data_IF_479543966376
#
_entry.id   IF_479543966376
#
_cell.length_a   1.000
_cell.length_b   1.000
_cell.length_c   1.000
_cell.angle_alpha   90.00
_cell.angle_beta   90.00
_cell.angle_gamma   90.00
#
_symmetry.space_group_name_H-M   'P 1'
#
loop_
_entity.id
_entity.type
_entity.pdbx_description
1 polymer ?
#
# COMPACT_ATOMS: atom_id res chain seq x y z
N UNK A 1 -2.01 8.79 4.02
CA UNK A 1 -2.66 7.96 3.32
C UNK A 1 -2.47 8.21 1.92
N UNK A 2 -2.71 7.96 1.08
CA UNK A 2 -1.66 8.00 -0.52
C UNK A 2 -1.77 7.16 -1.29
N UNK A 3 -1.35 7.21 -2.73
CA UNK A 3 -1.34 6.13 -3.84
C UNK A 3 0.75 5.98 -3.82
N UNK A 4 0.65 4.54 -3.76
CA UNK A 4 1.72 4.49 -4.00
C UNK A 4 1.92 3.40 -4.93
N UNK A 5 3.42 2.55 -5.72
CA UNK A 5 3.65 1.82 -6.30
C UNK A 5 4.59 0.52 -5.97
N UNK A 6 3.81 -0.24 -5.59
CA UNK A 6 5.28 -1.67 -4.66
C UNK A 6 5.64 -2.41 -5.93
N UNK A 7 6.58 -2.69 -6.03
CA UNK A 7 7.14 -3.51 -7.10
C UNK A 7 6.97 -4.88 -6.52
N UNK A 8 6.47 -6.26 -7.34
CA UNK A 8 5.73 -7.23 -6.66
C UNK A 8 6.20 -8.39 -7.78
N UNK A 9 6.35 -9.73 -7.36
CA UNK A 9 6.64 -10.54 -8.19
C UNK A 9 5.63 -11.13 -9.32
N UNK A 10 5.86 -11.18 -10.97
CA UNK A 10 4.68 -11.02 -12.05
C UNK A 10 2.85 -11.78 -11.10
N UNK A 11 3.56 -13.50 -10.78
CA UNK A 11 2.43 -14.03 -9.98
C UNK A 11 1.85 -13.47 -8.48
N UNK A 12 2.18 -12.69 -8.41
CA UNK A 12 1.61 -12.15 -6.92
C UNK A 12 -0.16 -12.14 -7.02
N UNK A 13 -0.17 -12.47 -6.03
CA UNK A 13 -1.77 -12.23 -5.67
C UNK A 13 -1.93 -12.18 -4.28
N UNK A 14 -2.31 -10.76 -4.19
CA UNK A 14 -2.27 -10.36 -2.72
C UNK A 14 -3.45 -11.10 -2.14
N UNK A 15 -3.30 -10.95 -0.40
CA UNK A 15 -4.09 -12.30 0.35
C UNK A 15 -5.18 -11.84 0.21
N UNK A 16 -6.35 -12.39 0.32
CA UNK A 16 -7.94 -11.72 0.76
C UNK A 16 -8.54 -12.64 1.83
N UNK A 17 -9.61 -11.91 2.65
CA UNK A 17 -9.95 -12.42 3.94
C UNK A 17 -10.69 -14.14 3.62
N UNK A 18 -10.67 -14.77 4.06
CA UNK A 18 -11.23 -16.08 4.22
C UNK A 18 -12.41 -15.84 5.06
N UNK A 19 -13.54 -16.97 5.07
CA UNK A 19 -14.93 -16.85 6.05
C UNK A 19 -14.17 -17.10 7.55
N UNK A 20 -13.01 -18.31 7.84
CA UNK A 20 -12.54 -18.21 8.58
C UNK A 20 -11.55 -17.07 9.78
N UNK A 21 -10.92 -16.25 8.75
CA UNK A 21 -9.84 -15.10 9.21
C UNK A 21 -10.62 -13.52 9.37
N UNK A 22 -11.96 -13.61 8.75
CA UNK A 22 -12.60 -12.33 8.34
C UNK A 22 -12.62 -11.43 9.55
N UNK A 23 -12.57 -10.03 9.79
CA UNK A 23 -12.89 -9.45 11.31
C UNK A 23 -14.65 -9.72 11.30
N UNK A 24 -14.99 -9.36 10.11
CA UNK A 24 -16.58 -9.30 9.92
C UNK A 24 -17.28 -9.84 8.43
N UNK A 25 -18.43 -10.31 8.36
CA UNK A 25 -18.70 -11.18 7.36
C UNK A 25 -18.23 -10.10 5.94
N UNK A 26 -18.97 -8.94 5.85
CA UNK A 26 -18.59 -8.43 4.95
C UNK A 26 -17.02 -7.91 4.04
N UNK A 27 -15.94 -8.62 4.89
CA UNK A 27 -14.90 -8.40 4.64
C UNK A 27 -14.32 -9.63 4.11
N UNK A 28 -15.41 -10.74 4.21
CA UNK A 28 -14.80 -11.57 2.72
C UNK A 28 -14.57 -11.65 1.62
N UNK A 29 -13.35 -12.03 1.23
CA UNK A 29 -12.79 -11.48 -0.45
C UNK A 29 -12.49 -10.83 -0.38
N UNK A 30 -12.40 -9.33 0.48
CA UNK A 30 -12.13 -8.08 0.74
C UNK A 30 -9.96 -8.38 0.58
N UNK A 31 -9.64 -7.60 0.07
CA UNK A 31 -7.76 -7.55 0.33
C UNK A 31 -7.45 -7.07 2.04
N UNK A 32 -6.57 -8.36 2.10
CA UNK A 32 -5.61 -8.18 3.61
C UNK A 32 -5.03 -6.74 3.41
N UNK A 33 -5.28 -6.03 4.40
CA UNK A 33 -3.76 -4.81 4.62
C UNK A 33 -2.70 -5.13 4.72
N UNK A 34 -1.64 -4.88 4.11
CA UNK A 34 -0.45 -5.36 4.41
C UNK A 34 0.88 -4.33 4.31
N UNK A 35 1.77 -4.00 5.44
CA UNK A 35 2.18 -2.70 5.68
C UNK A 35 3.42 -3.41 4.68
N UNK A 36 4.23 -2.13 4.02
CA UNK A 36 4.96 -2.20 2.95
C UNK A 36 6.89 -2.84 3.43
N UNK A 37 6.63 -4.22 3.79
CA UNK A 37 8.38 -4.47 4.85
C UNK A 37 8.47 -3.53 6.06
N UNK A 38 9.52 -3.70 6.65
CA UNK A 38 9.73 -3.63 8.12
C UNK A 38 9.42 -4.77 8.80
N UNK A 39 9.18 -5.60 8.66
CA UNK A 39 8.65 -6.95 9.66
C UNK A 39 9.93 -7.07 10.65
N UNK A 40 11.26 -7.30 10.16
CA UNK A 40 12.51 -7.47 10.89
C UNK A 40 12.80 -6.88 11.99
N UNK A 41 12.72 -5.38 11.63
CA UNK A 41 12.62 -3.91 12.79
C UNK A 41 11.83 -4.51 13.67
N UNK A 42 10.43 -4.11 12.98
CA UNK A 42 9.65 -4.37 13.89
C UNK A 42 9.66 -5.16 14.86
N UNK A 43 9.67 -6.31 14.72
CA UNK A 43 9.92 -7.78 15.64
C UNK A 43 11.02 -7.46 16.09
N UNK A 44 12.40 -7.05 16.07
CA UNK A 44 13.64 -6.26 16.46
C UNK A 44 13.36 -5.57 18.02
N UNK A 45 12.67 -4.53 17.82
CA UNK A 45 11.91 -3.41 18.36
C UNK A 45 11.35 -3.73 19.54
N UNK A 46 10.09 -5.09 18.86
CA UNK A 46 9.49 -5.34 20.04
C UNK A 46 10.24 -6.49 20.74
N UNK A 47 10.76 -7.53 20.40
CA UNK A 47 11.60 -8.22 21.35
C UNK A 47 12.95 -7.78 21.90
N UNK A 48 13.49 -6.40 21.87
CA UNK A 48 13.91 -5.85 22.75
C UNK A 48 13.41 -4.79 23.86
N UNK A 49 12.27 -4.22 23.79
CA UNK A 49 11.47 -4.14 24.86
C UNK A 49 11.13 -5.11 25.71
N UNK A 50 10.45 -6.21 25.29
CA UNK A 50 10.18 -7.84 26.06
C UNK A 50 11.08 -8.12 26.92
N UNK A 51 12.39 -8.09 25.94
CA UNK A 51 13.84 -8.65 27.32
C UNK A 51 14.34 -7.48 28.07
N UNK A 52 13.81 -6.24 27.75
CA UNK A 52 14.60 -5.10 28.68
C UNK A 52 13.70 -4.87 30.03
N UNK A 53 12.49 -4.79 29.48
CA UNK A 53 11.24 -4.34 30.42
C UNK A 53 10.09 -4.95 30.92
N UNK A 54 10.34 -5.96 29.90
CA UNK A 54 9.11 -7.16 30.36
C UNK A 54 8.36 -7.15 28.95
N UNK A 55 6.82 -8.86 29.31
CA UNK A 55 6.38 -8.56 28.23
C UNK A 55 5.14 -8.23 28.56
N UNK A 56 4.69 -7.83 29.82
CA UNK A 56 3.45 -6.72 29.72
C UNK A 56 3.59 -5.28 29.49
N UNK A 57 4.64 -4.51 29.63
CA UNK A 57 5.13 -3.22 28.94
C UNK A 57 5.65 -3.43 27.52
N UNK A 58 6.08 -4.53 27.09
CA UNK A 58 6.24 -4.80 25.47
C UNK A 58 4.46 -4.29 24.77
N UNK A 59 3.86 -5.02 25.14
CA UNK A 59 2.03 -5.17 24.92
C UNK A 59 1.56 -4.17 25.20
N UNK A 60 2.02 -3.30 26.29
CA UNK A 60 1.03 -2.28 26.34
C UNK A 60 1.56 -1.15 25.57
N UNK A 61 3.32 -0.93 25.51
CA UNK A 61 3.09 -0.23 24.24
C UNK A 61 3.38 -0.11 23.12
N UNK A 62 3.39 -1.50 22.08
CA UNK A 62 3.49 -1.95 21.04
C UNK A 62 2.37 -2.66 20.67
N UNK A 63 1.22 -3.06 21.77
CA UNK A 63 0.37 -4.00 21.28
C UNK A 63 1.39 -5.36 21.21
N UNK A 64 0.13 -6.34 20.75
CA UNK A 64 1.07 -7.59 20.52
C UNK A 64 2.33 -7.59 19.68
N UNK A 65 2.85 -9.46 20.05
CA UNK A 65 4.17 -9.24 18.50
C UNK A 65 3.69 -9.64 17.14
N UNK A 66 4.93 -8.57 17.00
CA UNK A 66 4.42 -8.04 15.06
C UNK A 66 3.99 -9.47 14.05
N UNK A 67 3.44 -9.45 13.35
CA UNK A 67 2.93 -11.18 12.86
C UNK A 67 3.52 -11.05 11.22
N UNK A 68 4.37 -11.84 10.81
CA UNK A 68 4.97 -11.80 9.35
C UNK A 68 3.57 -11.44 8.27
N UNK A 69 2.79 -11.78 8.60
CA UNK A 69 1.65 -12.17 7.83
C UNK A 69 0.66 -10.83 7.35
N UNK A 70 0.92 -10.04 8.38
CA UNK A 70 0.95 -8.23 8.38
C UNK A 70 1.67 -7.23 7.66
N UNK A 71 2.59 -8.08 6.82
CA UNK A 71 3.75 -7.22 5.74
C UNK A 71 4.08 -7.81 4.40
N UNK A 72 4.07 -7.03 3.77
CA UNK A 72 4.53 -7.71 2.58
C UNK A 72 5.62 -8.38 2.61
N UNK A 73 5.83 -9.74 1.79
CA UNK A 73 7.25 -10.50 1.80
C UNK A 73 8.24 -9.75 1.15
N UNK A 74 9.22 -10.27 2.05
CA UNK A 74 10.46 -9.62 1.55
C UNK A 74 11.40 -10.25 0.07
N UNK A 75 10.92 -10.16 -1.31
CA UNK A 75 11.17 -10.98 -2.63
C UNK A 75 12.71 -10.16 -2.48
N UNK A 76 13.64 -10.75 -3.08
CA UNK A 76 14.43 -10.09 -3.79
C UNK A 76 14.07 -9.29 -5.02
N UNK A 77 15.80 -8.28 -5.38
CA UNK A 77 15.13 -7.41 -6.28
C UNK A 77 14.60 -8.24 -7.65
N UNK A 78 15.57 -8.92 -8.16
CA UNK A 78 15.44 -10.20 -9.09
C UNK A 78 13.96 -10.30 -9.85
N UNK A 79 13.12 -10.47 -8.46
CA UNK A 79 11.59 -11.18 -8.56
C UNK A 79 10.82 -10.25 -8.72
N UNK A 80 11.25 -8.90 -8.16
CA UNK A 80 10.22 -7.39 -8.04
C UNK A 80 10.07 -7.27 -9.40
N UNK A 81 9.54 -7.58 -10.61
CA UNK A 81 9.69 -7.64 -11.72
C UNK A 81 8.54 -6.48 -12.23
N UNK A 82 7.14 -6.72 -11.50
CA UNK A 82 6.08 -6.05 -11.91
C UNK A 82 5.55 -5.11 -10.77
N UNK A 83 4.76 -3.94 -11.14
CA UNK A 83 3.84 -2.94 -11.00
C UNK A 83 2.51 -2.81 -10.25
N UNK A 84 2.31 -2.42 -9.10
CA UNK A 84 0.97 -2.56 -8.90
C UNK A 84 0.93 -1.14 -7.60
N UNK A 85 -0.15 -0.95 -8.09
CA UNK A 85 -0.86 0.06 -7.48
C UNK A 85 -1.17 0.14 -6.40
N UNK A 86 -1.16 0.64 -5.26
CA UNK A 86 -1.61 0.32 -3.75
C UNK A 86 -1.88 1.52 -3.02
N UNK A 87 -3.04 1.78 -2.49
CA UNK A 87 -3.56 2.62 -1.41
C UNK A 87 -3.13 2.51 0.02
N UNK A 88 -2.49 3.59 0.37
CA UNK A 88 -2.04 3.21 2.20
C UNK A 88 -3.37 4.18 2.99
N UNK A 89 -4.65 3.92 2.50
CA UNK A 89 -5.70 4.48 3.22
C UNK A 89 -6.17 3.30 4.50
N UNK A 90 -6.50 2.16 3.37
CA UNK A 90 -6.20 1.20 4.42
C UNK A 90 -5.36 0.47 5.03
N UNK A 91 -4.03 0.54 4.61
CA UNK A 91 -2.66 0.22 5.38
C UNK A 91 -2.11 -0.49 4.50
N UNK A 92 -2.68 -0.44 3.17
CA UNK A 92 -1.71 -1.17 1.88
C UNK A 92 -2.62 -2.40 1.14
N UNK A 93 -3.76 -2.02 1.00
CA UNK A 93 -4.42 -2.75 -0.10
C UNK A 93 -4.21 -2.32 -1.80
N UNK A 94 -4.04 -3.64 -2.76
CA UNK A 94 -3.61 -2.90 -3.98
C UNK A 94 -5.14 -2.43 -4.68
N UNK A 95 -4.93 -1.46 -5.63
CA UNK A 95 -6.27 -1.23 -6.21
C UNK A 95 -5.99 -1.37 -8.01
N UNK A 96 -4.79 -2.46 -8.35
CA UNK A 96 -4.56 -2.83 -9.56
C UNK A 96 -4.03 -3.85 -9.68
N UNK A 97 -4.29 -5.04 -10.79
CA UNK A 97 -3.17 -6.07 -10.77
C UNK A 97 -1.56 -5.65 -11.11
N UNK A 98 -0.73 -6.62 -11.36
CA UNK A 98 0.22 -6.34 -11.23
C UNK A 98 0.84 -6.33 -13.17
N UNK A 99 1.47 -5.52 -13.39
CA UNK A 99 2.11 -4.49 -14.65
C UNK A 99 3.03 -5.17 -15.23
N UNK A 100 3.85 -5.15 -15.96
CA UNK A 100 5.25 -5.42 -16.35
C UNK A 100 5.75 -4.18 -16.81
N UNK A 101 5.20 -3.02 -17.07
CA UNK A 101 5.74 -1.77 -17.31
C UNK A 101 4.99 -0.43 -16.27
N UNK A 102 5.44 0.37 -16.13
CA UNK A 102 4.63 1.96 -15.33
C UNK A 102 3.66 2.25 -16.58
N UNK A 103 3.75 2.10 -17.84
CA UNK A 103 3.00 2.55 -18.90
C UNK A 103 1.37 1.53 -18.87
N UNK A 104 1.55 0.77 -18.80
CA UNK A 104 0.40 -0.39 -18.31
C UNK A 104 -0.24 -0.13 -17.34
N UNK A 105 0.12 0.10 -16.21
CA UNK A 105 -0.21 0.33 -14.96
C UNK A 105 -1.05 1.45 -14.92
N UNK A 106 -0.63 2.74 -15.66
CA UNK A 106 -0.85 3.71 -15.44
C UNK A 106 -2.01 4.10 -16.54
N UNK A 107 -2.48 3.53 -17.94
CA UNK A 107 -3.08 3.09 -18.54
C UNK A 107 -4.73 3.00 -17.74
N UNK A 108 -3.98 1.30 -17.62
CA UNK A 108 -5.27 1.01 -16.94
C UNK A 108 -5.91 1.62 -15.83
N UNK A 109 -5.13 2.55 -14.59
CA UNK A 109 -5.64 2.82 -13.71
C UNK A 109 -6.73 4.35 -14.18
N UNK A 110 -6.12 4.69 -15.37
CA UNK A 110 -6.96 5.90 -16.36
C UNK A 110 -8.27 5.12 -16.68
N UNK A 111 -8.23 4.54 -17.47
CA UNK A 111 -8.99 3.58 -18.28
C UNK A 111 -10.29 3.11 -17.65
N UNK A 112 -9.86 2.84 -16.61
CA UNK A 112 -10.99 2.15 -15.65
C UNK A 112 -11.83 3.17 -14.22
N UNK A 113 -10.97 4.31 -13.98
CA UNK A 113 -11.55 5.48 -13.38
C UNK A 113 -10.65 5.16 -12.05
N UNK A 114 -9.62 4.59 -11.95
CA UNK A 114 -9.23 4.24 -10.60
C UNK A 114 -9.43 4.94 -9.45
N UNK A 115 -9.85 4.76 -8.28
CA UNK A 115 -9.42 6.21 -6.88
C UNK A 115 -8.33 6.71 -7.36
N UNK A 116 -8.02 7.97 -7.37
CA UNK A 116 -6.86 9.04 -7.17
C UNK A 116 -7.48 9.38 -5.43
N UNK A 117 -8.41 9.77 -5.62
CA UNK A 117 -8.83 9.84 -3.70
C UNK A 117 -10.56 10.52 -3.88
N UNK A 118 -11.29 9.85 -2.70
CA UNK A 118 -12.75 9.74 -2.91
C UNK A 118 -13.29 9.24 -4.50
N UNK A 119 -14.34 10.26 -4.83
CA UNK A 119 -15.05 10.14 -5.95
C UNK A 119 -13.90 10.32 -7.30
N UNK A 120 -13.00 10.92 -6.80
CA UNK A 120 -11.90 11.28 -7.90
C UNK A 120 -10.89 10.33 -8.37
N UNK A 121 -11.06 9.99 -9.68
CA UNK A 121 -9.49 10.09 -10.54
C UNK A 121 -8.55 10.62 -10.63
N UNK A 122 -7.73 10.09 -12.10
CA UNK A 122 -6.30 11.11 -12.29
C UNK A 122 -5.87 11.07 -14.01
N UNK A 123 -5.18 11.25 -14.44
CA UNK A 123 -4.96 11.32 -16.02
C UNK A 123 -3.92 10.06 -16.30
N UNK A 124 -4.16 9.68 -17.42
CA UNK A 124 -3.10 8.50 -17.97
C UNK A 124 -1.22 9.01 -17.76
N UNK A 125 -1.26 10.91 -17.56
CA UNK A 125 0.17 11.52 -16.87
C UNK A 125 0.34 11.38 -16.02
N UNK A 126 -0.20 11.91 -15.17
CA UNK A 126 -0.78 11.99 -13.48
C UNK A 126 -0.27 10.08 -12.96
N UNK A 127 -1.35 9.19 -13.50
CA UNK A 127 -0.70 7.90 -12.93
C UNK A 127 0.80 7.40 -13.35
N UNK A 128 0.89 7.90 -14.61
CA UNK A 128 2.24 7.32 -14.87
C UNK A 128 3.51 7.66 -14.17
N UNK A 129 3.74 9.35 -13.49
CA UNK A 129 4.32 9.88 -12.76
C UNK A 129 4.73 8.93 -11.67
N UNK A 130 2.91 8.32 -10.79
CA UNK A 130 2.98 7.85 -9.48
C UNK A 130 3.98 6.00 -9.98
N UNK A 131 3.48 5.77 -10.98
CA UNK A 131 3.49 4.41 -11.43
C UNK A 131 5.64 4.66 -11.73
N UNK A 132 6.50 5.47 -12.01
CA UNK A 132 7.48 5.44 -12.05
C UNK A 132 8.26 5.70 -10.60
N UNK A 133 7.75 5.58 -9.56
CA UNK A 133 8.05 5.52 -8.14
C UNK A 133 7.90 6.81 -7.46
N UNK A 134 6.96 7.63 -7.64
CA UNK A 134 6.19 8.95 -7.29
C UNK A 134 5.48 8.18 -5.96
N UNK A 135 5.25 9.14 -4.72
CA UNK A 135 4.32 8.89 -3.93
C UNK A 135 3.50 10.11 -3.67
N UNK A 136 1.87 9.86 -4.12
CA UNK A 136 0.61 11.29 -3.85
C UNK A 136 0.28 10.91 -2.90
N UNK A 137 0.20 11.95 -1.85
CA UNK A 137 -0.96 11.83 -0.17
C UNK A 137 -2.01 11.74 -1.13
N UNK A 138 -3.33 11.54 -0.15
CA UNK A 138 -4.38 11.59 -0.76
C UNK A 138 -4.99 12.76 -0.99
N UNK A 139 -4.56 14.04 -0.37
CA UNK A 139 -5.17 14.94 -0.30
C UNK A 139 -3.71 15.68 0.24
N UNK A 140 -4.07 16.66 -0.53
CA UNK A 140 -3.29 18.27 -0.55
C UNK A 140 -3.74 19.36 -0.85
N UNK A 141 -3.90 20.69 0.20
CA UNK A 141 -4.16 21.61 0.68
C UNK A 141 -3.74 22.51 -0.77
N UNK A 142 -4.37 23.12 -1.58
CA UNK A 142 -3.80 24.62 -2.00
C UNK A 142 -4.53 25.56 -2.33
N UNK A 143 -3.84 26.69 -2.64
CA UNK A 143 -4.42 28.11 -2.70
C UNK A 143 -5.85 27.80 -2.99
N UNK A 144 -6.08 27.15 -4.12
CA UNK A 144 -7.70 26.78 -5.03
C UNK A 144 -8.77 25.99 -4.47
N UNK A 145 -7.98 25.30 -2.69
CA UNK A 145 -8.96 24.44 -1.49
C UNK A 145 -8.16 22.66 -2.04
N UNK A 146 -8.91 22.33 -1.73
CA UNK A 146 -8.61 20.65 -1.36
C UNK A 146 -8.42 19.59 -2.80
N UNK A 147 -7.21 19.70 -3.38
CA UNK A 147 -6.90 18.82 -4.05
C UNK A 147 -6.24 17.17 -3.89
N UNK A 148 -6.74 16.16 -4.99
CA UNK A 148 -5.82 14.58 -4.81
C UNK A 148 -4.35 15.06 -5.15
N UNK A 149 -3.78 14.42 -4.42
CA UNK A 149 -2.08 14.75 -4.54
C UNK A 149 -1.25 14.00 -5.69
N UNK A 150 -2.12 13.23 -5.78
CA UNK A 150 -1.79 12.43 -7.14
C UNK A 150 -2.22 13.59 -8.76
N UNK A 151 -2.80 14.48 -8.52
CA UNK A 151 -3.01 15.65 -9.63
C UNK A 151 -2.04 16.42 -9.54
N UNK A 152 -1.66 16.62 -8.20
CA UNK A 152 -0.49 18.03 -7.90
C UNK A 152 -0.22 17.47 -8.55
N UNK A 153 0.96 16.38 -7.88
CA UNK A 153 2.99 16.13 -8.25
C UNK A 153 2.31 15.70 -9.91
N UNK A 154 1.14 16.13 -10.39
CA UNK A 154 1.55 15.91 -11.98
C UNK A 154 1.41 17.23 -12.85
N UNK A 155 1.65 18.57 -11.64
CA UNK A 155 1.09 19.53 -12.32
C UNK A 155 2.59 20.38 -11.69
N UNK A 156 3.56 19.64 -10.22
CA UNK A 156 4.49 20.27 -10.33
C UNK A 156 5.97 19.80 -11.56
N UNK A 157 6.09 20.16 -11.82
CA UNK A 157 7.93 20.10 -12.92
C UNK A 157 8.55 21.85 -12.98
#
# INVERSE_FOLDING_TARGET
MGREVRKVPENWDHPRYAEWNAPFPTAVGRFIPMHNGGYEQAAADWLQKANAEGLEEAIDYYGDAPKKSDYMPSWPEEQRTHFMMYESTSEGTPISPAFSTPEELARWLADTGASSFAGHTASYEAWLRIANGGYAPSAVMTSHGLSSGVDVFATES
#
